data_IF_455921441764
#
_entry.id   IF_455921441764
#
_cell.length_a   1.000
_cell.length_b   1.000
_cell.length_c   1.000
_cell.angle_alpha   90.00
_cell.angle_beta   90.00
_cell.angle_gamma   90.00
#
_symmetry.space_group_name_H-M   'P 1'
#
loop_
_entity.id
_entity.type
_entity.pdbx_description
1 polymer ?
#
# COMPACT_ATOMS: atom_id res chain seq x y z
N UNK A 1 22.78 -3.08 -1.36
CA UNK A 1 24.31 -2.95 -1.56
C UNK A 1 24.79 -1.70 -2.46
N UNK A 2 24.60 -1.34 -3.29
CA UNK A 2 24.63 0.15 -4.05
C UNK A 2 24.71 1.32 -2.87
N UNK A 3 23.57 1.45 -1.97
CA UNK A 3 23.38 2.58 -1.23
C UNK A 3 24.27 2.63 0.12
N UNK A 4 24.63 0.96 0.34
CA UNK A 4 25.74 1.03 1.32
C UNK A 4 27.05 0.59 1.03
N UNK A 5 27.52 0.19 -0.30
CA UNK A 5 29.26 0.61 -0.56
C UNK A 5 29.17 1.88 -1.21
N UNK A 6 28.38 2.59 -1.58
CA UNK A 6 28.50 4.23 -2.02
C UNK A 6 28.34 5.24 -0.70
N UNK A 7 27.89 4.48 0.53
CA UNK A 7 28.57 5.09 1.48
C UNK A 7 30.23 4.78 2.37
N UNK A 8 30.72 3.91 1.62
CA UNK A 8 31.46 3.60 1.91
C UNK A 8 31.98 2.35 2.83
N UNK A 9 30.75 1.62 3.05
CA UNK A 9 30.24 0.67 4.22
C UNK A 9 30.16 -0.62 3.53
N UNK A 10 30.17 -1.56 4.12
CA UNK A 10 30.34 -3.36 3.67
C UNK A 10 29.11 -4.39 4.25
N UNK A 11 28.73 -5.25 4.00
CA UNK A 11 27.89 -5.89 4.36
C UNK A 11 28.42 -7.34 5.34
N UNK A 12 29.62 -7.19 5.04
CA UNK A 12 30.57 -8.39 5.23
C UNK A 12 30.64 -10.06 4.70
N UNK A 13 29.71 -9.73 3.25
CA UNK A 13 29.05 -11.57 2.94
C UNK A 13 27.93 -12.32 3.62
N UNK A 14 28.33 -12.49 4.93
CA UNK A 14 27.88 -13.09 5.76
C UNK A 14 26.44 -12.41 6.14
N UNK A 15 26.29 -10.86 6.16
CA UNK A 15 25.19 -9.86 5.92
C UNK A 15 23.76 -10.15 4.94
N UNK A 16 24.22 -10.85 3.84
CA UNK A 16 23.63 -11.17 2.65
C UNK A 16 23.05 -13.00 2.79
N UNK A 17 23.80 -13.52 3.58
CA UNK A 17 23.26 -15.38 3.85
C UNK A 17 21.28 -14.80 3.79
N UNK A 18 20.61 -16.13 2.92
CA UNK A 18 19.73 -16.24 3.11
C UNK A 18 19.06 -15.79 4.45
N UNK A 19 19.68 -16.64 5.47
CA UNK A 19 18.68 -16.26 6.54
C UNK A 19 18.69 -14.79 7.21
N UNK A 20 19.36 -13.93 6.39
CA UNK A 20 19.63 -12.69 7.18
C UNK A 20 18.84 -11.89 6.09
N UNK A 21 17.91 -12.27 5.16
CA UNK A 21 17.19 -11.26 4.25
C UNK A 21 15.71 -11.67 4.53
N UNK A 22 15.25 -10.84 5.36
CA UNK A 22 13.72 -10.70 5.27
C UNK A 22 12.65 -10.46 3.83
N UNK A 23 11.85 -11.39 3.79
CA UNK A 23 10.28 -10.87 2.88
C UNK A 23 9.95 -10.28 3.78
N UNK A 24 9.67 -8.66 3.17
CA UNK A 24 8.37 -8.40 3.70
C UNK A 24 7.39 -8.25 2.81
N UNK A 25 6.59 -8.57 2.80
CA UNK A 25 5.72 -8.97 2.07
C UNK A 25 4.35 -9.85 1.75
N UNK A 26 3.22 -9.56 2.44
CA UNK A 26 2.07 -10.33 1.45
C UNK A 26 0.79 -9.91 2.07
N UNK A 27 -0.07 -8.89 1.50
CA UNK A 27 -1.20 -8.53 0.68
C UNK A 27 -0.93 -7.97 -0.71
N UNK A 28 -1.08 -8.81 -1.84
CA UNK A 28 -1.51 -8.05 -3.46
C UNK A 28 -0.93 -7.72 -4.00
N UNK A 29 0.74 -7.86 -3.49
CA UNK A 29 2.04 -6.96 -4.38
C UNK A 29 3.38 -8.04 -4.40
N UNK A 30 4.54 -7.42 -5.11
CA UNK A 30 5.62 -8.34 -5.21
C UNK A 30 6.25 -8.32 -4.02
N UNK A 31 6.73 -9.75 -3.72
CA UNK A 31 7.77 -9.33 -2.67
C UNK A 31 8.74 -8.67 -2.41
N UNK A 32 9.02 -7.68 -0.91
CA UNK A 32 9.69 -6.52 -0.65
C UNK A 32 10.92 -7.23 0.08
N UNK A 33 12.11 -7.40 -0.34
CA UNK A 33 13.24 -8.07 0.30
C UNK A 33 14.29 -6.97 1.33
N UNK A 34 14.32 -6.93 2.08
CA UNK A 34 15.17 -6.22 3.49
C UNK A 34 16.15 -7.41 3.32
N UNK A 35 17.26 -6.21 4.04
CA UNK A 35 18.34 -6.35 4.71
C UNK A 35 18.47 -6.70 6.25
N UNK A 36 18.39 -7.57 7.18
CA UNK A 36 18.11 -7.22 8.20
C UNK A 36 18.95 -6.84 9.13
N UNK A 37 20.06 -7.32 9.00
CA UNK A 37 21.30 -7.16 9.96
C UNK A 37 22.93 -6.46 9.28
N UNK A 38 22.44 -5.39 8.65
CA UNK A 38 23.35 -4.50 8.27
C UNK A 38 23.37 -3.43 9.39
N UNK A 39 25.42 -3.54 9.39
CA UNK A 39 25.99 -2.72 10.73
C UNK A 39 26.23 -3.65 11.74
N UNK A 40 25.89 -4.68 11.67
CA UNK A 40 25.80 -5.76 13.06
C UNK A 40 27.79 -6.71 12.85
N UNK A 41 27.78 -6.38 11.75
CA UNK A 41 29.21 -7.06 11.72
C UNK A 41 29.86 -5.68 12.02
N UNK A 42 29.44 -4.95 11.60
CA UNK A 42 30.80 -3.56 11.24
C UNK A 42 30.99 -3.29 12.93
N UNK A 43 30.06 -2.90 13.65
CA UNK A 43 30.03 -3.15 14.88
C UNK A 43 31.24 -4.24 15.77
N UNK A 44 31.04 -5.37 15.19
CA UNK A 44 31.78 -6.53 15.81
C UNK A 44 32.85 -6.83 15.03
N UNK A 45 33.37 -6.66 13.96
CA UNK A 45 34.79 -7.22 12.93
C UNK A 45 35.50 -5.49 13.20
N UNK A 46 35.24 -4.70 13.70
CA UNK A 46 36.15 -3.32 13.64
C UNK A 46 37.52 -3.73 12.62
N UNK A 47 37.30 -3.03 11.62
CA UNK A 47 38.88 -3.36 11.38
C UNK A 47 39.89 -1.90 11.38
N UNK A 48 40.95 -1.95 12.69
CA UNK A 48 41.43 -0.56 12.76
C UNK A 48 42.48 -0.49 11.51
N UNK A 49 42.51 0.39 10.55
CA UNK A 49 43.85 0.89 9.73
C UNK A 49 43.32 0.28 8.42
N UNK A 50 41.79 0.00 8.05
CA UNK A 50 41.51 -0.06 6.83
C UNK A 50 41.65 0.91 5.54
N UNK A 51 42.47 0.80 4.51
CA UNK A 51 43.04 1.26 3.38
C UNK A 51 41.71 0.86 2.66
N UNK A 52 41.81 1.87 1.65
CA UNK A 52 40.48 1.88 0.54
C UNK A 52 40.66 0.69 -0.91
N UNK A 53 41.46 0.22 -0.86
CA UNK A 53 42.21 -0.82 -1.31
C UNK A 53 41.66 -1.93 -0.66
N UNK A 54 41.51 -2.59 0.88
CA UNK A 54 41.17 -3.22 1.39
C UNK A 54 39.22 -3.10 1.58
N UNK A 55 38.77 -2.08 1.55
CA UNK A 55 37.10 -1.70 1.04
C UNK A 55 37.04 -2.24 -0.08
N UNK A 56 37.29 -2.17 -1.12
CA UNK A 56 37.25 -2.42 -2.58
C UNK A 56 37.08 -4.16 -2.43
N UNK A 57 38.22 -4.60 -1.70
CA UNK A 57 38.13 -5.92 -1.53
C UNK A 57 37.25 -6.34 -1.19
N UNK A 58 36.16 -5.90 0.20
CA UNK A 58 35.62 -6.30 0.90
C UNK A 58 34.00 -5.79 0.54
N UNK A 59 33.90 -4.90 -0.52
CA UNK A 59 32.71 -4.33 -1.54
C UNK A 59 32.77 -5.62 -2.66
N UNK A 60 33.93 -6.19 -3.48
CA UNK A 60 33.62 -7.05 -4.35
C UNK A 60 33.29 -8.49 -3.81
N UNK A 61 34.10 -9.10 -2.07
CA UNK A 61 33.42 -10.23 -1.37
C UNK A 61 32.00 -10.09 -1.38
N UNK A 62 31.03 -9.06 -0.81
CA UNK A 62 29.93 -8.84 -0.57
C UNK A 62 28.83 -9.40 -2.36
N UNK A 63 29.56 -8.46 -3.17
CA UNK A 63 29.41 -9.15 -4.54
C UNK A 63 29.36 -10.64 -5.11
N UNK A 64 30.57 -11.32 -4.60
CA UNK A 64 30.54 -12.85 -4.49
C UNK A 64 29.46 -13.40 -3.21
N UNK A 65 29.23 -13.15 -1.95
CA UNK A 65 28.17 -13.43 -0.99
C UNK A 65 26.98 -12.99 -2.29
N UNK A 66 26.54 -12.22 -2.39
CA UNK A 66 25.10 -12.26 -3.33
C UNK A 66 25.51 -12.97 -4.42
N UNK A 67 26.37 -13.17 -5.04
CA UNK A 67 26.33 -14.58 -6.32
C UNK A 67 25.81 -15.75 -5.36
N UNK A 68 26.63 -15.85 -4.28
CA UNK A 68 26.39 -17.78 -3.95
C UNK A 68 25.30 -17.65 -2.96
N UNK A 69 24.33 -16.59 -2.41
CA UNK A 69 23.33 -16.75 -2.39
C UNK A 69 22.34 -16.71 -3.49
N UNK A 70 22.03 -16.35 -4.58
CA UNK A 70 21.37 -16.09 -5.79
C UNK A 70 21.40 -17.92 -5.91
N UNK A 71 22.68 -18.30 -6.08
CA UNK A 71 22.99 -19.72 -6.35
C UNK A 71 22.07 -20.96 -5.58
N UNK A 72 22.18 -20.54 -4.63
CA UNK A 72 21.86 -21.43 -3.27
C UNK A 72 20.05 -21.20 -3.68
N UNK A 73 19.80 -19.87 -4.19
CA UNK A 73 18.01 -19.91 -3.88
C UNK A 73 17.74 -20.61 -5.24
N UNK A 74 18.25 -20.43 -6.09
CA UNK A 74 18.04 -20.92 -7.34
C UNK A 74 18.06 -22.75 -7.67
N UNK A 75 19.35 -23.18 -6.50
CA UNK A 75 19.39 -24.50 -6.83
C UNK A 75 18.31 -25.31 -5.31
N UNK A 76 17.78 -24.50 -5.32
CA UNK A 76 17.09 -24.64 -3.49
C UNK A 76 16.38 -25.87 -3.52
N UNK A 77 16.21 -27.16 -3.06
CA UNK A 77 15.05 -27.97 -3.22
C UNK A 77 15.85 -28.90 -3.73
N UNK A 78 16.78 -28.67 -4.49
CA UNK A 78 17.70 -30.20 -5.29
C UNK A 78 18.65 -31.09 -4.31
N UNK A 79 19.07 -30.80 -2.89
CA UNK A 79 19.31 -31.55 -1.74
C UNK A 79 20.59 -31.75 -2.32
N UNK A 80 21.23 -31.03 -3.12
CA UNK A 80 23.20 -31.05 -3.61
C UNK A 80 24.00 -29.86 -3.21
N UNK A 81 25.22 -29.49 -3.01
CA UNK A 81 25.96 -28.50 -2.83
C UNK A 81 25.58 -27.54 -3.89
N UNK A 82 25.14 -26.12 -3.99
CA UNK A 82 25.07 -26.07 -5.11
C UNK A 82 26.02 -25.12 -6.32
N UNK A 83 25.76 -25.24 -6.76
CA UNK A 83 26.66 -24.91 -8.35
C UNK A 83 26.47 -24.77 -9.16
N UNK A 84 26.90 -23.98 -10.39
CA UNK A 84 26.55 -23.65 -10.88
C UNK A 84 25.98 -24.62 -12.39
N UNK A 85 26.70 -26.01 -12.62
CA UNK A 85 26.37 -26.61 -12.97
C UNK A 85 24.65 -27.59 -12.75
N UNK A 86 24.61 -27.16 -11.44
CA UNK A 86 22.93 -27.82 -11.12
C UNK A 86 22.12 -26.70 -10.89
N UNK A 87 22.07 -25.81 -11.76
CA UNK A 87 21.11 -25.02 -12.25
C UNK A 87 20.26 -25.54 -13.29
N UNK A 88 18.79 -25.31 -12.54
CA UNK A 88 17.84 -26.14 -13.25
C UNK A 88 17.93 -25.48 -15.10
N UNK A 89 17.59 -26.02 -16.16
CA UNK A 89 17.53 -25.71 -17.21
C UNK A 89 16.41 -24.77 -17.72
N UNK A 90 15.28 -24.38 -16.63
CA UNK A 90 14.50 -23.30 -16.75
C UNK A 90 14.98 -21.92 -16.10
N UNK A 91 16.46 -22.05 -15.25
CA UNK A 91 16.86 -20.62 -15.52
C UNK A 91 17.25 -20.15 -16.11
N UNK A 92 16.83 -18.45 -16.73
CA UNK A 92 16.97 -17.80 -17.92
C UNK A 92 18.49 -17.37 -17.77
N UNK A 93 19.26 -17.73 -19.17
CA UNK A 93 20.37 -17.11 -19.38
C UNK A 93 21.09 -16.21 -18.90
N UNK A 94 20.36 -14.88 -18.87
CA UNK A 94 20.97 -13.63 -17.90
C UNK A 94 21.18 -13.61 -16.65
N UNK A 95 20.38 -14.22 -16.08
CA UNK A 95 20.81 -14.66 -14.55
C UNK A 95 21.57 -15.53 -14.75
N UNK A 96 22.02 -17.04 -15.57
CA UNK A 96 23.20 -17.87 -15.03
C UNK A 96 24.54 -16.65 -14.92
N UNK A 97 24.32 -15.91 -16.16
CA UNK A 97 25.29 -15.04 -16.53
C UNK A 97 25.48 -13.83 -15.39
N UNK A 98 24.58 -13.51 -14.48
CA UNK A 98 25.11 -12.36 -13.46
C UNK A 98 25.52 -13.24 -12.57
N UNK A 99 24.96 -14.44 -12.22
CA UNK A 99 25.17 -15.18 -10.90
C UNK A 99 26.82 -15.63 -11.57
N UNK A 100 27.67 -16.22 -12.53
CA UNK A 100 28.57 -16.38 -12.74
C UNK A 100 29.69 -14.75 -13.10
N UNK A 101 28.77 -13.85 -12.80
CA UNK A 101 29.93 -13.03 -12.96
C UNK A 101 29.95 -12.31 -11.74
N UNK A 102 28.88 -12.45 -10.49
CA UNK A 102 28.73 -11.86 -9.43
C UNK A 102 29.74 -12.74 -8.29
N UNK A 103 29.62 -14.16 -8.71
CA UNK A 103 30.72 -15.09 -7.76
C UNK A 103 32.60 -14.89 -8.31
N UNK A 104 32.65 -14.63 -9.83
CA UNK A 104 33.69 -14.36 -10.04
C UNK A 104 34.53 -12.76 -9.65
N UNK A 105 33.80 -12.01 -9.18
CA UNK A 105 33.44 -10.86 -8.03
C UNK A 105 34.89 -10.70 -7.39
N UNK A 106 34.86 -11.52 -6.19
CA UNK A 106 35.35 -11.81 -5.19
C UNK A 106 37.61 -11.98 -5.68
N UNK A 107 37.39 -12.44 -7.27
CA UNK A 107 38.75 -12.71 -7.65
C UNK A 107 39.17 -11.28 -8.82
N UNK A 108 38.10 -10.09 -8.62
CA UNK A 108 38.37 -9.64 -9.49
C UNK A 108 38.41 -9.39 -11.14
N UNK A 109 38.11 -10.80 -11.23
CA UNK A 109 37.46 -11.38 -12.61
C UNK A 109 36.34 -10.70 -12.96
N UNK A 110 35.21 -10.79 -12.36
CA UNK A 110 33.64 -10.17 -12.60
C UNK A 110 33.40 -8.60 -12.42
N UNK A 111 32.08 -8.33 -11.79
CA UNK A 111 31.48 -7.59 -11.41
C UNK A 111 32.70 -6.60 -10.12
N UNK A 112 33.38 -4.76 -11.20
CA UNK A 112 34.28 -4.59 -10.07
C UNK A 112 33.78 -3.42 -8.53
N UNK A 113 32.20 -2.93 -8.98
CA UNK A 113 31.54 -2.51 -8.65
C UNK A 113 29.88 -3.04 -8.38
N UNK A 114 29.19 -2.19 -7.84
CA UNK A 114 27.36 -2.10 -7.54
C UNK A 114 26.82 -1.34 -8.91
N UNK A 115 28.06 -0.14 -9.41
CA UNK A 115 27.74 0.20 -10.76
C UNK A 115 27.51 -0.44 -12.22
N UNK A 116 28.66 -1.09 -12.49
CA UNK A 116 28.68 -2.52 -12.97
C UNK A 116 27.88 -3.26 -13.23
N UNK A 117 27.20 -3.80 -12.11
CA UNK A 117 26.11 -4.42 -11.79
C UNK A 117 24.87 -4.16 -12.20
N UNK A 118 24.56 -2.82 -11.57
CA UNK A 118 23.37 -1.97 -12.19
C UNK A 118 23.52 -2.21 -13.63
N UNK A 119 24.15 -1.49 -14.70
CA UNK A 119 24.92 -1.42 -15.57
C UNK A 119 23.87 -2.78 -16.69
N UNK A 120 24.16 -3.81 -15.64
CA UNK A 120 23.90 -5.67 -16.35
C UNK A 120 22.69 -5.81 -16.07
N UNK A 121 22.02 -5.24 -14.91
CA UNK A 121 20.98 -5.24 -14.66
C UNK A 121 19.94 -4.13 -15.33
N UNK A 122 20.12 -3.31 -15.93
CA UNK A 122 19.22 -2.09 -16.21
C UNK A 122 17.94 -1.97 -16.75
N UNK A 123 17.65 -3.25 -17.51
CA UNK A 123 16.58 -3.60 -18.56
C UNK A 123 15.70 -3.69 -16.92
N UNK A 124 15.56 -4.94 -16.08
CA UNK A 124 15.24 -5.53 -15.12
C UNK A 124 15.16 -4.39 -14.23
N UNK A 125 15.88 -3.43 -14.04
CA UNK A 125 15.56 -2.45 -13.14
C UNK A 125 14.45 -1.38 -13.63
N UNK A 126 14.31 -1.22 -14.81
CA UNK A 126 13.63 -0.55 -16.06
C UNK A 126 11.97 -1.15 -15.25
N UNK A 127 11.96 -3.07 -15.63
CA UNK A 127 10.82 -3.28 -15.23
C UNK A 127 10.51 -3.62 -14.30
N UNK A 128 11.16 -3.35 -12.99
CA UNK A 128 10.75 -3.12 -11.63
C UNK A 128 10.27 -1.70 -11.05
N UNK A 129 11.17 -0.65 -11.82
CA UNK A 129 10.66 0.56 -11.55
C UNK A 129 8.96 0.45 -11.95
N UNK A 130 8.42 0.37 -13.37
CA UNK A 130 7.10 0.17 -14.16
C UNK A 130 6.59 -0.45 -12.89
N UNK A 131 7.17 -1.69 -12.41
CA UNK A 131 5.76 -2.34 -11.49
C UNK A 131 5.98 -1.79 -10.13
N UNK A 132 6.70 -1.18 -9.30
CA UNK A 132 6.61 -0.02 -8.51
C UNK A 132 5.81 0.70 -8.58
N UNK A 133 6.19 1.32 -9.80
CA UNK A 133 5.02 2.84 -9.85
C UNK A 133 3.42 2.51 -10.00
N UNK A 134 3.02 1.42 -10.46
CA UNK A 134 1.87 0.50 -10.79
C UNK A 134 0.79 0.68 -9.68
N UNK A 135 1.76 -0.02 -8.66
CA UNK A 135 2.01 -0.47 -7.06
C UNK A 135 1.67 1.02 -6.25
N UNK A 136 2.26 2.13 -6.98
CA UNK A 136 2.29 3.39 -6.21
C UNK A 136 0.59 4.07 -6.55
N UNK A 137 0.13 3.74 -7.58
CA UNK A 137 -0.76 4.57 -8.17
C UNK A 137 -2.16 3.22 -7.77
N UNK A 138 -1.99 2.57 -8.04
CA UNK A 138 -3.13 1.36 -7.05
C UNK A 138 -3.23 1.72 -5.67
N UNK A 139 -2.08 1.88 -4.80
CA UNK A 139 -1.92 2.25 -3.11
C UNK A 139 -2.93 3.38 -2.92
N UNK A 140 -2.23 4.77 -3.92
CA UNK A 140 -2.97 6.20 -4.08
C UNK A 140 -4.53 5.90 -4.27
N UNK A 141 -5.23 5.25 -5.29
CA UNK A 141 -6.65 5.09 -6.05
C UNK A 141 -6.95 4.17 -4.33
N UNK A 142 -6.89 3.40 -3.63
CA UNK A 142 -7.52 2.49 -2.53
C UNK A 142 -7.23 3.82 -1.81
N UNK A 143 -6.21 4.63 -0.93
CA UNK A 143 -6.17 5.94 0.19
C UNK A 143 -7.39 6.95 -0.35
N UNK A 144 -7.70 7.45 -1.55
CA UNK A 144 -8.36 8.27 -2.55
C UNK A 144 -9.73 7.58 -1.75
N UNK A 145 -9.80 6.32 -2.22
CA UNK A 145 -11.66 5.70 -1.81
C UNK A 145 -11.35 6.07 0.03
N UNK A 146 -10.61 5.56 0.45
CA UNK A 146 -10.55 5.54 2.00
C UNK A 146 -11.18 6.98 2.90
N UNK A 147 -10.26 7.84 2.17
CA UNK A 147 -10.46 9.50 2.05
C UNK A 147 -11.99 10.03 1.88
N UNK A 148 -12.42 9.50 0.91
CA UNK A 148 -13.99 9.37 0.73
C UNK A 148 -14.85 9.07 1.90
N UNK A 149 -14.43 7.57 1.97
CA UNK A 149 -15.18 6.97 3.38
C UNK A 149 -14.93 7.52 4.29
N UNK A 150 -14.23 7.79 4.66
CA UNK A 150 -13.91 9.19 6.37
C UNK A 150 -14.88 10.41 5.76
N UNK A 151 -14.49 11.20 4.84
CA UNK A 151 -15.27 11.88 4.87
C UNK A 151 -17.18 11.84 4.54
N UNK A 152 -17.13 10.75 3.98
CA UNK A 152 -18.96 10.18 4.33
C UNK A 152 -19.35 9.65 5.57
N UNK A 153 -18.35 8.86 6.09
CA UNK A 153 -18.52 8.88 7.68
C UNK A 153 -18.68 9.52 8.21
N UNK A 154 -18.07 10.78 8.42
CA UNK A 154 -18.10 11.94 9.22
C UNK A 154 -19.67 13.08 8.92
N UNK A 155 -20.13 12.98 7.63
CA UNK A 155 -21.26 13.40 7.43
C UNK A 155 -22.45 12.00 8.11
N UNK A 156 -22.59 10.95 7.90
CA UNK A 156 -23.22 10.18 8.11
C UNK A 156 -23.51 9.88 9.92
N UNK A 157 -22.45 10.35 10.35
CA UNK A 157 -21.97 10.30 11.85
C UNK A 157 -22.98 11.85 12.83
N UNK A 158 -22.66 12.80 11.67
CA UNK A 158 -23.54 14.16 12.30
C UNK A 158 -24.72 14.18 11.61
N UNK A 159 -25.17 13.64 10.75
CA UNK A 159 -26.57 13.50 10.39
C UNK A 159 -27.38 12.22 11.53
N UNK A 160 -26.81 11.15 11.73
CA UNK A 160 -27.20 10.83 13.13
C UNK A 160 -27.12 11.26 14.32
N UNK A 161 -26.23 12.06 14.87
CA UNK A 161 -26.73 12.95 15.79
C UNK A 161 -27.77 14.14 15.86
N UNK A 162 -28.05 14.31 14.76
CA UNK A 162 -29.13 14.97 14.48
C UNK A 162 -30.39 14.68 14.45
N UNK A 163 -31.05 13.40 13.73
CA UNK A 163 -31.93 12.69 13.05
C UNK A 163 -32.43 11.86 14.67
N UNK A 164 -31.16 11.41 15.65
CA UNK A 164 -31.36 10.43 16.27
C UNK A 164 -31.35 11.41 17.70
N UNK A 165 -31.51 12.53 17.94
CA UNK A 165 -31.28 12.76 19.25
C UNK A 165 -32.28 12.51 20.17
N UNK A 166 -32.23 11.58 21.09
CA UNK A 166 -33.42 11.58 21.83
C UNK A 166 -33.83 12.78 22.90
N UNK A 167 -34.97 12.39 23.15
CA UNK A 167 -36.08 13.73 23.51
C UNK A 167 -35.36 14.13 25.13
N UNK A 168 -34.69 14.87 25.13
CA UNK A 168 -34.16 15.15 26.54
C UNK A 168 -34.65 16.49 27.18
N UNK A 169 -35.61 16.41 27.86
CA UNK A 169 -35.86 17.22 29.02
C UNK A 169 -37.34 17.81 28.38
N UNK A 170 -38.14 16.78 27.86
CA UNK A 170 -39.44 17.17 27.58
C UNK A 170 -39.70 17.60 25.92
N UNK A 171 -38.53 18.30 25.50
CA UNK A 171 -38.36 18.83 24.17
C UNK A 171 -38.82 17.70 23.19
N UNK A 172 -39.87 17.21 22.67
CA UNK A 172 -40.79 16.03 21.84
C UNK A 172 -39.90 16.29 20.31
N UNK A 173 -40.50 17.64 19.89
CA UNK A 173 -40.70 18.22 18.64
C UNK A 173 -38.86 18.60 17.77
N UNK A 174 -37.85 18.16 18.86
CA UNK A 174 -36.92 19.22 18.65
C UNK A 174 -36.43 18.85 17.04
N UNK A 175 -36.67 17.64 16.73
CA UNK A 175 -36.43 16.77 15.52
C UNK A 175 -37.31 17.29 14.37
N UNK A 176 -38.40 17.60 14.90
CA UNK A 176 -40.00 17.93 14.21
C UNK A 176 -40.26 19.08 13.07
N UNK A 177 -38.95 20.28 13.30
CA UNK A 177 -39.43 21.65 13.29
C UNK A 177 -38.43 21.66 12.06
N UNK A 178 -38.70 22.65 11.19
CA UNK A 178 -37.94 23.37 10.08
C UNK A 178 -36.72 22.58 9.39
N UNK A 179 -35.78 23.40 9.75
CA UNK A 179 -34.52 22.82 8.91
C UNK A 179 -33.74 21.23 9.47
N UNK A 180 -34.35 20.94 10.58
CA UNK A 180 -33.94 19.72 11.47
C UNK A 180 -34.99 18.46 10.98
N UNK A 181 -36.19 18.50 11.11
CA UNK A 181 -37.01 18.06 10.15
C UNK A 181 -36.68 17.34 8.33
N UNK A 182 -35.80 18.20 7.99
CA UNK A 182 -35.52 17.66 6.64
C UNK A 182 -34.39 17.41 6.47
N UNK A 183 -33.89 17.63 7.62
CA UNK A 183 -32.88 16.71 7.63
C UNK A 183 -33.07 15.00 8.23
N UNK A 184 -33.55 15.05 9.09
CA UNK A 184 -34.72 13.69 9.60
C UNK A 184 -34.79 12.78 8.60
N UNK A 185 -35.99 13.95 7.49
CA UNK A 185 -36.31 12.60 6.63
C UNK A 185 -35.61 12.50 5.22
N UNK A 186 -34.12 13.60 5.43
CA UNK A 186 -33.32 12.90 4.57
C UNK A 186 -32.52 11.73 5.06
N UNK A 187 -32.16 11.77 6.07
CA UNK A 187 -31.33 10.37 6.87
C UNK A 187 -32.41 8.94 6.53
N UNK A 188 -33.55 9.29 7.02
CA UNK A 188 -34.73 8.37 6.55
C UNK A 188 -34.81 7.51 5.19
N UNK A 189 -34.33 8.93 3.92
CA UNK A 189 -34.51 8.57 3.05
C UNK A 189 -33.20 7.27 2.26
N UNK A 190 -32.21 7.92 3.30
CA UNK A 190 -30.48 7.28 2.89
C UNK A 190 -30.86 5.74 3.56
N UNK A 191 -31.35 5.74 4.96
CA UNK A 191 -31.42 4.53 5.26
C UNK A 191 -32.10 3.36 5.83
N UNK A 192 -33.42 3.83 5.76
CA UNK A 192 -34.92 3.21 5.61
C UNK A 192 -35.49 2.84 4.23
N UNK A 193 -34.89 2.43 3.51
CA UNK A 193 -35.21 1.94 1.93
C UNK A 193 -35.75 0.83 2.35
N UNK A 194 -37.44 0.46 1.60
CA UNK A 194 -37.68 -0.70 1.61
C UNK A 194 -37.77 -1.02 -0.11
N UNK A 195 -37.84 -2.85 -0.26
CA UNK A 195 -38.27 -3.16 -1.65
C UNK A 195 -39.22 -3.23 -2.04
N UNK A 196 -39.88 -3.75 -3.30
CA UNK A 196 -41.48 -3.89 -3.61
C UNK A 196 -42.31 -4.42 -2.57
N UNK A 197 -41.14 -5.64 -2.10
CA UNK A 197 -42.13 -6.67 -0.99
C UNK A 197 -41.88 -5.98 0.01
N UNK A 198 -41.53 -5.02 0.59
CA UNK A 198 -41.29 -4.37 2.07
C UNK A 198 -40.77 -4.40 2.89
N UNK A 199 -40.01 -4.99 2.27
CA UNK A 199 -38.64 -5.59 3.53
C UNK A 199 -37.50 -4.47 3.14
N UNK A 200 -37.00 -4.30 4.92
CA UNK A 200 -36.15 -3.49 4.87
C UNK A 200 -34.39 -3.84 3.59
N UNK A 201 -34.13 -2.81 2.98
CA UNK A 201 -33.14 -2.85 1.73
C UNK A 201 -31.90 -1.62 2.14
N UNK A 202 -30.56 -1.62 1.83
CA UNK A 202 -29.80 -0.62 1.58
C UNK A 202 -28.93 -0.67 0.72
N UNK A 203 -29.24 0.41 -0.29
CA UNK A 203 -28.22 0.54 -1.44
C UNK A 203 -27.54 1.28 -1.15
N UNK A 204 -26.27 0.43 -1.39
CA UNK A 204 -24.91 1.32 -0.58
C UNK A 204 -24.18 2.29 -1.91
N UNK A 205 -25.06 2.22 -3.16
CA UNK A 205 -24.65 3.09 -4.14
C UNK A 205 -25.35 4.33 -4.13
N UNK A 206 -26.43 4.25 -3.50
CA UNK A 206 -27.83 5.53 -3.47
C UNK A 206 -27.11 6.38 -1.78
N UNK A 207 -26.60 5.65 -1.04
CA UNK A 207 -26.25 5.93 0.22
C UNK A 207 -24.83 6.91 -0.26
N UNK A 208 -23.83 6.23 -1.11
CA UNK A 208 -22.95 6.99 -0.93
C UNK A 208 -22.99 7.96 -2.58
N UNK A 209 -23.47 7.87 -3.37
CA UNK A 209 -24.27 8.84 -4.33
C UNK A 209 -25.08 10.26 -3.40
N UNK A 210 -25.87 10.27 -2.64
CA UNK A 210 -26.44 11.28 -2.27
C UNK A 210 -25.73 11.67 -0.82
N UNK A 211 -24.97 10.92 -0.29
CA UNK A 211 -24.11 12.17 0.60
C UNK A 211 -23.06 12.85 -0.28
N UNK A 212 -22.45 12.38 -1.20
CA UNK A 212 -21.37 13.17 -2.09
C UNK A 212 -22.35 14.27 -2.41
N UNK A 213 -23.42 14.19 -3.27
CA UNK A 213 -24.09 15.41 -3.25
C UNK A 213 -24.44 16.23 -2.62
N UNK A 214 -25.04 15.96 -1.18
CA UNK A 214 -25.21 16.75 0.21
C UNK A 214 -24.08 17.28 -0.01
N UNK A 215 -22.63 16.74 0.16
CA UNK A 215 -21.70 17.23 0.78
C UNK A 215 -21.31 18.33 -0.07
N UNK A 216 -21.51 17.90 -1.73
CA UNK A 216 -21.43 19.11 -2.88
C UNK A 216 -21.91 20.02 -2.75
N UNK A 217 -22.86 19.86 -2.22
CA UNK A 217 -24.64 21.14 -2.53
C UNK A 217 -24.76 21.11 -3.78
N UNK A 218 -25.34 20.06 -4.65
CA UNK A 218 -25.95 20.30 -6.08
C UNK A 218 -27.46 20.68 -5.57
N UNK A 219 -27.57 21.14 -7.01
CA UNK A 219 -28.90 21.95 -7.18
C UNK A 219 -30.03 20.72 -7.76
N UNK A 220 -29.70 19.56 -7.87
CA UNK A 220 -30.44 18.35 -7.82
C UNK A 220 -31.39 18.08 -6.70
N UNK A 221 -33.23 18.44 -7.27
CA UNK A 221 -34.02 18.21 -6.10
C UNK A 221 -34.22 16.16 -5.88
N UNK A 222 -34.30 16.13 -4.70
CA UNK A 222 -34.88 14.87 -4.45
C UNK A 222 -36.39 15.11 -3.73
N UNK A 223 -37.17 13.77 -3.39
CA UNK A 223 -38.28 13.78 -2.68
C UNK A 223 -37.94 12.88 -1.50
N UNK A 224 -38.31 13.66 -0.49
CA UNK A 224 -38.61 13.46 1.12
C UNK A 224 -39.90 13.09 1.00
N UNK A 225 -40.01 11.51 1.84
CA UNK A 225 -41.74 11.50 2.09
C UNK A 225 -41.19 10.87 3.79
N UNK A 226 -42.27 11.47 4.36
CA UNK A 226 -42.83 11.11 5.95
C UNK A 226 -43.09 9.87 6.36
N UNK A 227 -42.71 9.05 7.56
CA UNK A 227 -42.95 7.59 7.34
C UNK A 227 -44.49 7.21 7.51
N UNK A 228 -45.63 8.41 7.52
CA UNK A 228 -46.77 7.89 7.48
C UNK A 228 -47.01 8.43 6.32
N UNK A 229 -46.58 8.56 5.10
CA UNK A 229 -46.40 9.11 3.64
C UNK A 229 -47.46 10.22 3.84
N UNK A 230 -47.91 11.01 4.94
CA UNK A 230 -48.97 11.49 4.49
C UNK A 230 -48.00 13.53 4.19
N UNK A 231 -46.85 13.60 4.43
CA UNK A 231 -45.96 14.48 4.03
C UNK A 231 -45.12 14.53 2.74
N UNK A 232 -44.82 15.45 2.00
CA UNK A 232 -44.07 14.85 0.70
C UNK A 232 -43.73 16.75 0.46
N UNK A 233 -41.94 16.31 0.85
CA UNK A 233 -41.31 17.60 0.86
C UNK A 233 -40.25 17.41 -0.76
N UNK A 234 -40.55 18.39 -1.21
CA UNK A 234 -39.39 18.30 -2.52
C UNK A 234 -38.24 19.30 -2.42
N UNK A 235 -36.83 18.95 -2.20
CA UNK A 235 -35.76 19.77 -1.48
C UNK A 235 -34.53 19.86 -2.47
N UNK A 236 -33.84 20.43 -2.75
CA UNK A 236 -32.77 20.40 -3.23
C UNK A 236 -31.10 19.63 -2.23
N UNK A 237 -30.06 19.00 -2.69
CA UNK A 237 -29.12 19.00 -1.92
C UNK A 237 -28.34 20.27 -1.57
N UNK A 238 -28.72 21.31 -2.16
CA UNK A 238 -28.01 22.88 -1.53
C UNK A 238 -28.57 23.23 -0.88
N UNK A 239 -30.19 22.97 -0.66
CA UNK A 239 -30.82 23.30 0.34
C UNK A 239 -30.68 22.33 1.83
N UNK A 240 -30.65 21.26 1.68
CA UNK A 240 -30.20 20.03 2.73
C UNK A 240 -28.65 20.85 3.64
N UNK A 241 -27.62 20.96 2.25
CA UNK A 241 -26.39 21.37 2.78
C UNK A 241 -26.35 22.43 3.98
N UNK A 242 -27.09 23.84 3.45
CA UNK A 242 -27.89 24.64 4.10
C UNK A 242 -28.50 23.99 5.72
N UNK A 243 -29.40 23.47 5.53
CA UNK A 243 -29.59 23.05 7.24
C UNK A 243 -28.60 22.19 7.68
N UNK A 244 -27.75 21.60 7.12
CA UNK A 244 -26.74 20.77 7.51
C UNK A 244 -25.66 21.40 8.31
N UNK A 245 -25.13 22.61 7.67
CA UNK A 245 -23.95 23.61 8.13
C UNK A 245 -24.56 24.33 9.56
N UNK A 246 -25.99 24.39 9.43
CA UNK A 246 -26.40 25.89 10.67
C UNK A 246 -26.74 24.99 11.91
#
# INVERSE_FOLDING_TARGET
MHAVHGAGLVLWGAGLAPSKILVSSEAGGAPRLRIAAAGTLDALMQVPGAGEEDLRRLQRSDLAALGHTLLTLACAGLGASPSLDLLPGSTPPDLVRVIAGLLASAQGGGFQDTSALAGALAMHTVGALSSTAARGDAMRAELAKECENGRLLRLLARLGTVAGRPSLGGDTEWAETGDRYMLKLFYSFLLHQVDEAGQPTLDWGVLAESLNKLDAGVPESILLLSADEASMLVVTYADLKRCFER
#
